data_IF_051524222721
#
_entry.id   IF_051524222721
#
_cell.length_a   1.000
_cell.length_b   1.000
_cell.length_c   1.000
_cell.angle_alpha   90.00
_cell.angle_beta   90.00
_cell.angle_gamma   90.00
#
_symmetry.space_group_name_H-M   'P 1'
#
loop_
_entity.id
_entity.type
_entity.pdbx_description
1 polymer ?
#
# COMPACT_ATOMS: atom_id res chain seq x y z
N UNK A 1 12.42 -18.15 -3.58
CA UNK A 1 13.18 -17.84 -4.67
C UNK A 1 13.77 -16.52 -4.40
N UNK A 2 14.65 -16.46 -5.54
CA UNK A 2 15.79 -14.63 -5.78
C UNK A 2 15.13 -14.26 -6.91
N UNK A 3 14.40 -12.62 -6.58
CA UNK A 3 14.68 -12.25 -7.72
C UNK A 3 15.54 -11.15 -8.06
N UNK A 4 16.23 -10.86 -9.07
CA UNK A 4 16.84 -9.67 -9.48
C UNK A 4 16.18 -8.25 -9.80
N UNK A 5 16.33 -7.19 -9.34
CA UNK A 5 15.54 -6.05 -9.53
C UNK A 5 16.58 -4.79 -10.28
N UNK A 6 16.13 -4.17 -11.15
CA UNK A 6 17.12 -3.10 -11.63
C UNK A 6 16.10 -2.00 -10.94
N UNK A 7 17.29 -1.27 -10.20
CA UNK A 7 16.82 -0.02 -9.54
C UNK A 7 16.55 0.89 -10.31
N UNK A 8 16.97 1.33 -11.32
CA UNK A 8 17.11 2.36 -12.25
C UNK A 8 15.70 2.63 -12.57
N UNK A 9 15.37 1.24 -13.04
CA UNK A 9 13.89 1.27 -14.06
C UNK A 9 13.08 0.56 -13.07
N UNK A 10 12.89 0.05 -12.34
CA UNK A 10 12.01 -0.34 -10.94
C UNK A 10 11.55 1.12 -10.52
N UNK A 11 12.35 1.85 -10.33
CA UNK A 11 12.07 3.52 -9.19
C UNK A 11 11.84 4.32 -10.10
N UNK A 12 12.29 4.05 -11.62
CA UNK A 12 12.42 5.33 -12.72
C UNK A 12 13.34 6.74 -11.87
N UNK A 13 14.64 6.41 -12.03
CA UNK A 13 15.45 6.89 -11.01
C UNK A 13 16.09 7.37 -12.41
N UNK A 14 16.63 9.09 -12.80
CA UNK A 14 17.25 9.68 -13.91
C UNK A 14 18.79 9.82 -13.64
N UNK A 15 19.01 8.84 -11.94
CA UNK A 15 20.63 8.62 -12.33
C UNK A 15 21.01 7.02 -11.73
N UNK A 16 22.21 6.92 -11.48
CA UNK A 16 22.37 5.61 -10.53
C UNK A 16 22.15 6.22 -8.98
N UNK A 17 21.28 5.15 -8.47
CA UNK A 17 20.77 4.77 -7.31
C UNK A 17 22.01 5.62 -5.91
N UNK A 18 21.44 6.13 -5.21
CA UNK A 18 22.53 6.46 -4.04
C UNK A 18 22.90 5.69 -2.57
N UNK A 19 21.70 5.27 -2.63
CA UNK A 19 22.02 4.19 -0.87
C UNK A 19 21.91 2.71 -1.31
N UNK A 20 21.16 2.41 -2.33
CA UNK A 20 20.69 0.80 -2.47
C UNK A 20 22.06 0.68 -3.84
N UNK A 21 22.19 -1.03 -4.12
CA UNK A 21 22.65 -1.56 -5.30
C UNK A 21 21.98 -1.00 -6.41
N UNK A 22 23.03 -1.24 -7.52
CA UNK A 22 21.99 -0.72 -8.96
C UNK A 22 21.23 -1.78 -9.44
N UNK A 23 21.45 -3.34 -8.84
CA UNK A 23 20.96 -4.14 -9.62
C UNK A 23 20.40 -4.93 -7.47
N UNK A 24 19.21 -5.07 -7.05
CA UNK A 24 18.71 -5.58 -6.06
C UNK A 24 18.71 -7.17 -6.09
N UNK A 25 19.09 -8.13 -5.09
CA UNK A 25 18.91 -9.17 -4.70
C UNK A 25 18.09 -9.58 -3.83
N UNK A 26 16.35 -9.69 -4.69
CA UNK A 26 15.35 -9.87 -3.31
C UNK A 26 15.65 -11.64 -3.08
N UNK A 27 15.40 -11.76 -1.87
CA UNK A 27 15.06 -13.45 -1.54
C UNK A 27 13.24 -13.02 -0.70
N UNK A 28 12.49 -13.40 -1.83
CA UNK A 28 11.00 -13.62 -1.25
C UNK A 28 10.47 -15.19 -0.82
N UNK A 29 10.03 -15.28 0.37
CA UNK A 29 9.51 -15.93 0.95
C UNK A 29 7.97 -15.98 0.47
N UNK A 30 7.20 -17.25 0.50
CA UNK A 30 5.88 -17.83 0.37
C UNK A 30 4.91 -16.89 1.06
N UNK A 31 5.04 -15.97 1.74
CA UNK A 31 3.97 -15.11 2.43
C UNK A 31 4.45 -13.59 2.25
N UNK A 32 5.30 -13.59 1.41
CA UNK A 32 6.07 -12.28 0.97
C UNK A 32 5.23 -11.89 -0.62
N UNK A 33 4.57 -10.39 -0.58
CA UNK A 33 4.50 -9.97 -2.01
C UNK A 33 5.71 -10.28 -2.79
N UNK A 34 5.41 -10.60 -4.00
CA UNK A 34 6.61 -10.88 -5.32
C UNK A 34 6.77 -9.85 -6.05
N UNK A 35 7.36 -8.95 -5.94
CA UNK A 35 8.06 -7.64 -6.40
C UNK A 35 8.22 -8.05 -8.48
N UNK A 36 6.99 -7.19 -9.34
CA UNK A 36 7.33 -7.35 -10.73
C UNK A 36 7.82 -6.76 -11.49
N UNK A 37 8.77 -7.27 -11.66
CA UNK A 37 9.76 -6.82 -12.59
C UNK A 37 9.81 -6.59 -13.95
N UNK A 38 8.76 -7.09 -14.33
CA UNK A 38 8.36 -7.45 -16.09
C UNK A 38 7.13 -6.29 -16.54
N UNK A 39 6.61 -6.40 -15.11
CA UNK A 39 4.86 -5.31 -15.46
C UNK A 39 5.17 -4.34 -14.31
N UNK A 40 5.88 -3.11 -14.52
CA UNK A 40 5.79 -2.24 -13.41
C UNK A 40 4.75 -1.76 -12.83
N UNK A 41 3.37 -1.69 -14.44
CA UNK A 41 2.24 -1.10 -13.89
C UNK A 41 1.24 -2.08 -13.59
N UNK A 42 1.64 -3.25 -12.67
CA UNK A 42 1.30 -4.20 -11.90
C UNK A 42 2.10 -4.06 -10.65
N UNK A 43 2.93 -3.60 -10.45
CA UNK A 43 3.33 -3.56 -9.17
C UNK A 43 3.45 -2.76 -8.17
N UNK A 44 3.24 -3.02 -6.94
CA UNK A 44 2.61 -1.97 -5.82
C UNK A 44 3.83 -1.26 -5.30
N UNK A 45 5.18 -1.21 -5.42
CA UNK A 45 5.91 -0.50 -4.67
C UNK A 45 6.43 0.44 -6.33
N UNK A 46 6.85 -0.33 -7.13
CA UNK A 46 7.06 0.81 -8.43
C UNK A 46 6.16 1.75 -8.78
N UNK A 47 4.89 1.13 -9.24
CA UNK A 47 3.90 2.18 -9.66
C UNK A 47 3.29 3.17 -8.76
N UNK A 48 3.55 2.44 -7.68
CA UNK A 48 2.26 3.66 -6.40
C UNK A 48 3.20 4.14 -5.66
N UNK A 49 3.91 3.18 -5.03
CA UNK A 49 4.84 3.93 -3.78
C UNK A 49 6.00 4.69 -3.91
N UNK A 50 6.48 4.55 -5.06
CA UNK A 50 7.78 5.06 -5.78
C UNK A 50 6.93 6.43 -6.03
N UNK A 51 6.58 6.49 -6.79
CA UNK A 51 5.88 8.40 -6.98
C UNK A 51 5.43 8.76 -6.36
N UNK A 52 4.58 8.34 -4.94
CA UNK A 52 4.12 8.87 -3.93
C UNK A 52 5.20 9.40 -2.95
N UNK A 53 6.52 8.14 -2.80
CA UNK A 53 7.48 9.15 -1.60
C UNK A 53 8.40 10.16 -2.53
N UNK A 54 8.91 9.79 -4.00
CA UNK A 54 9.27 11.12 -4.36
C UNK A 54 8.36 12.13 -4.59
N UNK A 55 7.50 12.06 -4.42
CA UNK A 55 6.45 13.56 -4.15
C UNK A 55 6.62 14.04 -2.40
N UNK A 56 6.51 12.86 -1.52
CA UNK A 56 6.77 13.23 -0.55
C UNK A 56 8.57 14.12 0.12
N UNK A 57 9.07 13.89 -0.47
CA UNK A 57 10.70 13.45 -0.77
C UNK A 57 10.74 15.38 -1.10
N UNK A 58 10.02 15.46 -2.42
CA UNK A 58 9.99 16.92 -3.27
C UNK A 58 9.03 18.05 -2.10
N UNK A 59 8.05 17.50 -1.41
CA UNK A 59 7.53 18.14 -0.71
C UNK A 59 7.69 18.85 0.50
N UNK A 60 8.78 17.91 1.02
CA UNK A 60 9.88 18.45 2.48
C UNK A 60 10.85 18.82 1.96
N UNK A 61 11.27 19.08 0.71
CA UNK A 61 12.77 19.48 0.39
C UNK A 61 14.21 18.94 0.66
N UNK A 62 13.92 18.36 1.90
CA UNK A 62 15.01 17.51 2.39
C UNK A 62 14.52 15.65 2.49
N UNK A 63 15.78 15.25 3.00
CA UNK A 63 15.75 14.12 3.63
C UNK A 63 14.90 13.82 5.05
N UNK A 64 14.11 12.34 4.28
CA UNK A 64 13.59 12.08 5.98
C UNK A 64 14.73 11.34 7.19
N UNK A 65 14.24 11.79 8.31
CA UNK A 65 15.20 11.16 9.17
C UNK A 65 14.44 10.02 9.31
N UNK A 66 13.42 9.71 9.97
CA UNK A 66 12.76 8.53 10.12
C UNK A 66 11.63 8.17 9.44
N UNK A 67 11.46 6.60 8.73
CA UNK A 67 10.56 6.25 7.86
C UNK A 67 10.37 4.57 8.45
N UNK A 68 8.84 4.89 8.71
CA UNK A 68 8.40 3.18 8.74
C UNK A 68 7.85 2.30 8.06
N UNK A 69 7.78 0.87 7.67
CA UNK A 69 6.98 -0.03 7.05
C UNK A 69 6.23 -0.86 7.71
N UNK A 70 5.01 -0.82 7.59
CA UNK A 70 3.80 -1.72 8.27
C UNK A 70 3.82 -3.12 7.31
N UNK A 71 3.71 -3.99 7.18
CA UNK A 71 3.68 -5.40 6.97
C UNK A 71 4.68 -5.29 5.00
N UNK A 72 5.91 -5.12 5.68
CA UNK A 72 7.20 -4.89 4.62
C UNK A 72 6.96 -6.18 3.35
N UNK A 73 7.07 -7.15 3.71
CA UNK A 73 7.02 -8.37 3.04
C UNK A 73 8.16 -8.23 2.67
N UNK A 74 8.85 -8.64 1.09
CA UNK A 74 10.26 -8.36 1.11
C UNK A 74 11.19 -7.64 1.27
N UNK A 75 10.78 -6.63 1.77
CA UNK A 75 11.58 -5.32 2.28
C UNK A 75 11.70 -4.32 1.19
N UNK A 76 11.27 -4.22 -0.05
CA UNK A 76 11.61 -3.80 -1.03
C UNK A 76 11.14 -2.14 -1.28
N UNK A 77 9.70 -2.07 -0.43
CA UNK A 77 9.17 -1.03 -0.15
C UNK A 77 10.22 -0.14 0.97
N UNK A 78 11.14 -1.15 1.91
CA UNK A 78 12.04 -0.05 2.79
C UNK A 78 13.33 0.32 2.44
N UNK A 79 13.97 -0.52 1.02
CA UNK A 79 14.61 0.01 0.19
C UNK A 79 14.33 0.76 -0.69
N UNK A 80 13.09 1.04 -1.17
CA UNK A 80 12.77 2.16 -1.79
C UNK A 80 12.64 3.12 -0.98
N UNK A 81 12.10 3.05 0.36
CA UNK A 81 12.20 4.26 1.00
C UNK A 81 13.39 5.24 1.79
N UNK A 82 14.44 4.17 1.88
CA UNK A 82 15.86 4.31 1.82
C UNK A 82 16.18 5.14 0.41
N UNK A 83 16.25 4.50 -0.56
CA UNK A 83 16.53 5.37 -2.05
C UNK A 83 16.04 6.76 -1.67
N UNK A 84 14.78 7.07 -1.75
CA UNK A 84 13.93 7.84 -2.62
C UNK A 84 13.77 8.89 -1.39
N UNK A 85 13.28 8.47 -0.22
CA UNK A 85 13.45 9.54 1.01
C UNK A 85 14.34 10.05 1.43
N UNK A 86 15.74 9.22 1.27
CA UNK A 86 16.90 9.35 1.79
C UNK A 86 16.75 8.85 3.36
N UNK A 87 16.39 8.04 3.95
CA UNK A 87 15.48 7.50 4.99
C UNK A 87 16.94 7.28 6.45
N UNK A 88 17.52 7.60 7.11
CA UNK A 88 18.54 7.73 7.87
C UNK A 88 18.61 6.62 8.94
N UNK A 89 17.20 6.31 9.64
CA UNK A 89 16.30 5.74 10.54
C UNK A 89 15.19 5.24 10.32
N UNK A 90 15.39 3.97 10.22
CA UNK A 90 13.87 2.64 9.48
C UNK A 90 13.69 1.57 9.98
N UNK A 91 12.52 2.01 10.97
CA UNK A 91 11.70 0.56 11.59
C UNK A 91 10.46 -0.11 10.29
N UNK A 92 10.27 -1.32 10.71
CA UNK A 92 9.60 -2.40 9.67
C UNK A 92 9.15 -3.36 10.15
N UNK A 93 7.99 -3.88 10.02
CA UNK A 93 7.45 -4.92 10.50
C UNK A 93 6.54 -5.82 9.58
N UNK A 94 6.53 -7.12 9.82
CA UNK A 94 5.59 -7.97 9.64
C UNK A 94 4.99 -9.01 10.28
N UNK A 95 3.84 -9.72 10.22
CA UNK A 95 3.17 -10.39 10.66
C UNK A 95 3.90 -11.84 11.43
N UNK A 96 4.73 -12.14 9.91
CA UNK A 96 5.82 -13.40 9.91
C UNK A 96 6.59 -13.22 10.52
N UNK A 97 7.12 -13.50 11.55
CA UNK A 97 8.90 -13.82 11.99
C UNK A 97 9.81 -14.30 10.48
N UNK A 98 9.54 -15.08 9.77
CA UNK A 98 10.28 -15.56 8.69
C UNK A 98 10.63 -14.05 7.64
N UNK A 99 9.32 -13.35 7.38
CA UNK A 99 9.19 -12.52 6.24
C UNK A 99 10.07 -11.71 6.75
N UNK A 100 9.79 -11.02 8.30
CA UNK A 100 10.89 -9.96 8.58
C UNK A 100 12.10 -10.51 8.52
N UNK A 101 12.68 -11.68 8.97
CA UNK A 101 13.92 -12.05 8.69
C UNK A 101 14.59 -12.13 7.25
N UNK A 102 13.98 -12.45 6.49
CA UNK A 102 14.23 -12.38 5.07
C UNK A 102 14.01 -10.86 4.60
N UNK A 103 13.57 -10.01 4.97
CA UNK A 103 13.44 -8.49 4.75
C UNK A 103 14.55 -7.69 5.08
N UNK A 104 14.45 -8.34 6.73
CA UNK A 104 16.27 -7.62 7.17
C UNK A 104 17.30 -8.26 6.49
N UNK A 105 17.58 -9.31 5.98
CA UNK A 105 18.43 -10.08 5.37
C UNK A 105 18.83 -9.18 3.62
N UNK A 106 17.62 -9.15 3.23
CA UNK A 106 17.51 -8.37 1.82
C UNK A 106 18.10 -6.57 1.88
N UNK A 107 17.33 -5.83 3.15
CA UNK A 107 17.49 -4.62 2.67
C UNK A 107 19.37 -4.40 3.43
N UNK A 108 19.87 -5.27 4.20
CA UNK A 108 21.31 -5.33 4.56
C UNK A 108 22.17 -5.35 3.52
N UNK A 109 21.76 -6.83 2.65
CA UNK A 109 22.46 -7.00 1.64
C UNK A 109 22.72 -6.16 0.11
N UNK A 110 21.78 -5.29 0.27
CA UNK A 110 21.22 -4.61 -0.60
C UNK A 110 21.66 -2.85 -0.39
N UNK A 111 22.30 -2.67 0.51
CA UNK A 111 22.36 -1.25 0.75
C UNK A 111 23.88 -1.25 0.41
N UNK A 112 24.33 0.14 0.06
CA UNK A 112 25.78 0.40 -0.46
C UNK A 112 26.75 0.10 0.67
N UNK A 113 26.35 0.90 1.36
CA UNK A 113 26.41 1.30 2.92
C UNK A 113 25.58 0.65 4.25
N UNK A 114 25.77 -0.27 4.72
CA UNK A 114 24.88 -0.83 5.50
C UNK A 114 25.42 -0.22 7.37
N UNK A 115 25.80 0.43 7.23
CA UNK A 115 26.33 1.48 8.99
C UNK A 115 25.85 2.28 8.45
N UNK A 116 24.87 3.52 7.45
CA UNK A 116 24.28 4.27 7.02
C UNK A 116 23.09 4.38 7.21
N UNK A 117 22.64 3.37 7.34
CA UNK A 117 21.07 3.12 7.93
C UNK A 117 21.07 2.61 9.32
N UNK A 118 20.44 3.15 10.43
CA UNK A 118 20.11 2.48 11.71
C UNK A 118 18.62 1.83 11.15
N UNK A 119 18.58 0.17 11.42
CA UNK A 119 17.34 -0.84 11.39
C UNK A 119 16.97 -1.05 12.76
N UNK A 120 15.55 -0.95 12.61
CA UNK A 120 14.70 -1.74 13.46
C UNK A 120 13.79 -2.37 13.29
N UNK A 121 13.54 -4.00 13.66
CA UNK A 121 12.70 -4.55 13.32
C UNK A 121 12.41 -5.48 14.01
N UNK A 122 10.88 -6.06 13.49
CA UNK A 122 10.06 -7.13 14.28
C UNK A 122 9.09 -7.61 13.74
N UNK A 123 8.54 -9.11 14.20
CA UNK A 123 7.54 -9.48 14.11
C UNK A 123 6.58 -9.73 15.07
N UNK A 124 5.69 -8.95 14.52
CA UNK A 124 3.99 -8.96 15.42
C UNK A 124 3.37 -8.34 14.81
N UNK A 125 2.45 -7.73 15.48
CA UNK A 125 1.09 -7.42 15.43
C UNK A 125 1.49 -5.18 14.98
N UNK A 126 1.15 -5.04 13.48
CA UNK A 126 1.23 -3.39 12.88
C UNK A 126 2.88 -3.32 13.64
N UNK A 127 2.51 -1.57 14.41
CA UNK A 127 4.18 -1.23 14.46
C UNK A 127 4.38 -1.58 15.86
N UNK A 128 3.91 -2.60 16.90
CA UNK A 128 4.05 -3.22 17.74
C UNK A 128 5.27 -3.90 18.41
N UNK A 129 6.03 -4.35 17.36
CA UNK A 129 7.50 -4.54 17.62
C UNK A 129 8.17 -3.09 17.61
N UNK A 130 8.14 -2.42 17.26
CA UNK A 130 8.71 -0.58 17.14
C UNK A 130 8.94 -0.62 18.68
N UNK A 131 8.85 -1.22 19.64
CA UNK A 131 8.36 -1.02 21.06
C UNK A 131 9.53 -0.17 21.77
N UNK A 132 10.78 -0.37 20.98
CA UNK A 132 11.74 0.58 21.70
C UNK A 132 11.43 2.13 22.04
N UNK A 133 10.03 2.39 22.50
CA UNK A 133 9.26 3.28 23.67
C UNK A 133 9.34 4.39 23.61
N UNK A 134 10.33 5.18 22.48
CA UNK A 134 10.49 6.86 22.24
C UNK A 134 10.69 7.33 20.89
N UNK A 135 11.02 6.07 19.85
CA UNK A 135 11.14 6.52 18.29
C UNK A 135 9.97 7.35 17.73
N UNK A 136 9.78 8.10 17.07
CA UNK A 136 8.80 8.62 16.25
C UNK A 136 9.39 8.68 14.99
N UNK A 137 8.29 8.75 13.91
CA UNK A 137 8.56 8.29 12.60
C UNK A 137 8.08 9.66 12.04
N UNK A 138 8.87 10.50 10.94
CA UNK A 138 8.21 11.59 9.69
C UNK A 138 7.46 10.70 8.82
N UNK A 139 7.98 9.41 8.69
CA UNK A 139 6.95 8.84 7.37
C UNK A 139 6.92 7.95 7.60
N UNK A 140 5.20 7.16 7.98
CA UNK A 140 5.18 5.78 8.12
C UNK A 140 4.06 5.64 6.87
N UNK A 141 4.45 4.34 6.18
CA UNK A 141 4.19 3.87 5.09
C UNK A 141 3.19 2.33 5.55
N UNK A 142 2.00 2.04 4.91
CA UNK A 142 1.72 1.01 4.58
C UNK A 142 0.67 0.33 3.74
N UNK A 143 0.83 -0.60 3.00
CA UNK A 143 0.31 -1.18 1.85
C UNK A 143 -0.48 -2.59 1.94
N UNK A 144 -1.30 -2.56 3.58
CA UNK A 144 -1.82 -3.95 3.60
C UNK A 144 -3.03 -4.42 3.02
N UNK A 145 -3.20 -6.24 2.97
CA UNK A 145 -4.49 -6.56 2.17
C UNK A 145 -5.62 -5.86 2.75
N UNK A 146 -6.67 -5.79 1.72
CA UNK A 146 -8.11 -5.41 2.08
C UNK A 146 -8.58 -6.27 0.86
N UNK A 147 -8.41 -7.73 0.38
CA UNK A 147 -9.22 -8.30 -0.17
C UNK A 147 -9.81 -9.52 0.56
N UNK A 148 -11.14 -9.83 0.57
CA UNK A 148 -12.19 -10.78 1.04
C UNK A 148 -11.43 -12.57 1.04
N UNK A 149 -11.97 -12.72 1.83
CA UNK A 149 -11.64 -14.07 2.08
C UNK A 149 -12.62 -14.54 1.19
N UNK A 150 -12.12 -16.13 0.73
CA UNK A 150 -13.86 -16.47 0.14
C UNK A 150 -13.70 -18.33 0.37
N UNK A 151 -14.54 -19.03 0.51
CA UNK A 151 -14.29 -20.19 0.63
C UNK A 151 -13.46 -20.84 0.10
N UNK A 152 -13.33 -20.40 -1.47
CA UNK A 152 -12.52 -21.06 -2.98
C UNK A 152 -11.07 -20.33 -3.21
N UNK A 153 -10.76 -19.20 -2.10
CA UNK A 153 -10.03 -18.05 -2.51
C UNK A 153 -8.25 -19.31 -2.51
N UNK A 154 -8.01 -19.33 -3.79
CA UNK A 154 -6.62 -19.37 -3.99
C UNK A 154 -5.60 -18.10 -3.80
N UNK A 155 -6.11 -17.58 -3.28
CA UNK A 155 -5.51 -16.08 -3.31
C UNK A 155 -4.11 -16.22 -2.38
N UNK A 156 -2.95 -16.80 -2.83
CA UNK A 156 -1.46 -17.39 -2.46
C UNK A 156 -1.57 -16.97 -1.36
N UNK A 157 -1.33 -18.27 -0.35
CA UNK A 157 -0.98 -17.91 1.39
C UNK A 157 -1.62 -16.82 1.97
N UNK A 158 -2.57 -17.06 2.19
CA UNK A 158 -2.96 -15.77 3.30
C UNK A 158 -2.98 -14.44 3.12
N UNK A 159 -2.15 -13.50 2.35
CA UNK A 159 -2.46 -12.14 1.90
C UNK A 159 -3.89 -11.62 1.96
N UNK A 160 -5.36 -12.07 2.47
CA UNK A 160 -6.38 -11.48 2.32
C UNK A 160 -6.97 -11.20 3.86
N UNK A 161 -7.35 -9.83 3.91
CA UNK A 161 -7.41 -9.31 5.48
C UNK A 161 -7.92 -10.17 6.20
N UNK A 162 -9.13 -11.05 5.58
CA UNK A 162 -9.68 -11.81 7.02
C UNK A 162 -9.07 -13.03 8.04
N UNK A 163 -7.75 -13.15 6.91
CA UNK A 163 -6.63 -14.02 7.76
C UNK A 163 -5.94 -13.09 9.31
N UNK A 164 -6.03 -11.64 8.78
CA UNK A 164 -5.17 -11.11 9.63
C UNK A 164 -6.28 -10.71 10.68
N UNK A 165 -7.66 -10.68 10.85
CA UNK A 165 -8.32 -10.33 11.43
C UNK A 165 -9.22 -11.37 12.32
N UNK A 166 -8.83 -12.79 12.22
CA UNK A 166 -9.68 -13.72 12.67
C UNK A 166 -9.85 -13.57 14.22
N UNK A 167 -8.57 -13.65 14.96
CA UNK A 167 -8.44 -13.30 16.29
C UNK A 167 -8.64 -11.40 16.95
N UNK A 168 -8.36 -10.83 16.38
CA UNK A 168 -8.40 -9.40 16.61
C UNK A 168 -10.24 -8.96 17.33
N UNK A 169 -9.97 -8.68 18.55
CA UNK A 169 -10.67 -8.12 19.42
C UNK A 169 -10.67 -7.17 19.68
N UNK A 170 -9.86 -5.89 19.18
CA UNK A 170 -10.85 -4.08 18.88
C UNK A 170 -11.51 -4.17 18.24
N UNK A 171 -12.22 -3.13 19.32
CA UNK A 171 -13.63 -2.38 18.18
C UNK A 171 -13.19 -2.15 17.28
N UNK A 172 -13.75 -2.37 16.19
CA UNK A 172 -13.80 -1.60 14.93
C UNK A 172 -15.10 -1.17 14.12
N UNK A 173 -15.48 0.27 14.20
CA UNK A 173 -16.54 1.02 13.57
C UNK A 173 -17.43 0.14 12.33
N UNK A 174 -18.66 0.10 12.53
CA UNK A 174 -19.22 -1.07 11.66
C UNK A 174 -18.87 -0.76 10.08
N UNK A 175 -18.96 1.10 10.01
CA UNK A 175 -18.47 1.56 8.94
C UNK A 175 -17.66 1.15 8.11
N UNK A 176 -16.47 1.11 9.30
CA UNK A 176 -15.16 0.65 8.66
C UNK A 176 -14.71 -0.98 8.29
N UNK A 177 -15.56 -1.87 8.66
CA UNK A 177 -15.94 -2.91 8.60
C UNK A 177 -16.71 -3.28 7.51
N UNK A 178 -17.49 -2.65 6.95
CA UNK A 178 -18.54 -2.47 5.97
C UNK A 178 -18.07 -2.26 4.82
N UNK A 179 -16.88 -1.48 4.43
CA UNK A 179 -16.10 -0.91 3.58
C UNK A 179 -14.68 -1.68 3.11
N UNK A 180 -14.51 -2.61 4.30
CA UNK A 180 -13.26 -3.50 4.59
C UNK A 180 -11.79 -2.88 4.88
N UNK A 181 -12.00 -2.07 5.77
CA UNK A 181 -10.76 -1.41 5.77
C UNK A 181 -9.85 -1.32 7.50
N UNK A 182 -10.55 -2.49 7.75
CA UNK A 182 -10.37 -2.87 9.01
C UNK A 182 -9.05 -2.96 9.25
N UNK A 183 -8.00 -3.02 8.85
CA UNK A 183 -6.37 -3.33 8.83
C UNK A 183 -6.27 -2.31 9.02
N UNK A 184 -6.32 -1.15 8.09
CA UNK A 184 -6.26 0.02 7.88
C UNK A 184 -6.81 1.49 8.38
N UNK A 185 -7.67 0.98 9.20
CA UNK A 185 -8.07 1.42 10.45
C UNK A 185 -7.21 1.31 11.42
N UNK A 186 -6.82 -0.28 11.70
CA UNK A 186 -6.12 -0.38 13.25
C UNK A 186 -4.83 0.00 12.70
N UNK A 187 -4.27 -0.34 12.00
CA UNK A 187 -2.68 0.70 11.72
C UNK A 187 -3.12 2.14 12.07
N UNK A 188 -3.72 3.02 11.69
CA UNK A 188 -3.75 4.64 11.64
C UNK A 188 -3.99 4.70 12.85
N UNK A 189 -4.56 3.78 13.38
CA UNK A 189 -5.17 3.97 14.82
C UNK A 189 -3.70 3.67 16.03
N UNK A 190 -3.06 3.08 15.97
CA UNK A 190 -1.89 2.70 15.96
C UNK A 190 -0.60 3.41 16.17
N UNK A 191 -0.59 4.14 14.53
CA UNK A 191 0.49 4.25 14.09
C UNK A 191 0.44 6.04 14.89
N UNK A 192 -1.11 7.15 15.51
CA UNK A 192 -0.96 8.09 16.41
C UNK A 192 0.38 8.07 17.32
N UNK A 193 0.53 7.13 18.04
CA UNK A 193 1.44 7.05 18.90
C UNK A 193 2.97 6.78 18.53
N UNK A 194 3.01 6.52 17.20
CA UNK A 194 4.28 6.51 16.48
C UNK A 194 4.91 7.79 15.47
N UNK A 195 4.05 8.51 15.20
CA UNK A 195 4.30 9.72 14.47
C UNK A 195 5.32 10.59 15.45
N UNK A 196 6.27 11.41 14.36
CA UNK A 196 6.80 12.48 14.87
C UNK A 196 5.56 13.85 15.09
N UNK A 197 5.78 15.02 15.77
CA UNK A 197 5.30 15.94 15.18
C UNK A 197 4.80 16.42 14.02
N UNK A 198 5.00 16.31 13.29
CA UNK A 198 4.88 16.66 11.83
C UNK A 198 5.20 15.33 10.07
N UNK A 199 4.98 14.43 11.63
CA UNK A 199 4.90 13.14 10.77
C UNK A 199 3.73 12.98 10.59
N UNK A 200 3.52 11.85 9.08
CA UNK A 200 2.16 11.07 8.68
C UNK A 200 2.55 10.09 8.01
N UNK A 201 1.30 9.18 8.15
CA UNK A 201 1.02 8.26 7.75
C UNK A 201 0.70 8.43 6.00
N UNK A 202 1.31 7.26 5.35
CA UNK A 202 0.63 7.14 3.84
C UNK A 202 0.41 5.88 3.88
N UNK A 203 -0.76 6.12 3.54
CA UNK A 203 -1.45 4.57 3.04
C UNK A 203 -1.97 4.11 1.54
N UNK A 204 -1.34 3.08 1.51
CA UNK A 204 -1.79 2.75 0.24
C UNK A 204 -2.93 1.76 0.01
N UNK A 205 -4.21 2.33 -0.56
CA UNK A 205 -5.71 1.99 -0.31
C UNK A 205 -6.06 1.57 -2.13
N UNK A 206 -6.56 -0.09 -2.10
CA UNK A 206 -7.11 -0.10 -3.48
C UNK A 206 -8.66 0.64 -3.50
N UNK A 207 -8.77 1.19 -4.20
CA UNK A 207 -9.84 2.66 -4.64
C UNK A 207 -11.08 1.45 -4.95
N UNK A 208 -11.83 0.30 -4.53
CA UNK A 208 -13.00 -0.25 -4.37
C UNK A 208 -14.16 0.15 -3.93
N UNK A 209 -13.85 0.95 -2.93
CA UNK A 209 -14.95 2.13 -2.43
C UNK A 209 -14.82 3.75 -2.52
N UNK A 210 -15.53 4.75 -1.91
CA UNK A 210 -15.27 6.04 -2.41
C UNK A 210 -14.48 6.23 -1.43
N UNK A 211 -14.00 7.41 -2.38
CA UNK A 211 -12.58 8.30 -1.91
C UNK A 211 -13.42 8.78 -0.50
N UNK A 212 -14.35 9.32 -0.11
CA UNK A 212 -14.92 9.54 1.62
C UNK A 212 -14.82 8.58 2.14
N UNK A 213 -14.65 7.37 1.87
CA UNK A 213 -14.54 6.35 2.77
C UNK A 213 -13.07 6.26 3.36
N UNK A 214 -12.38 6.68 2.68
CA UNK A 214 -10.97 7.00 3.02
C UNK A 214 -10.72 8.27 3.96
N UNK A 215 -11.26 9.26 3.53
CA UNK A 215 -11.31 10.49 4.55
C UNK A 215 -12.05 9.97 5.71
N UNK A 216 -13.00 9.44 5.64
CA UNK A 216 -13.41 9.28 7.10
C UNK A 216 -12.66 7.88 7.18
N UNK A 217 -12.26 7.26 7.16
CA UNK A 217 -11.16 6.36 7.71
C UNK A 217 -10.05 7.19 8.64
N UNK A 218 -9.82 7.74 7.93
CA UNK A 218 -8.77 8.75 8.55
C UNK A 218 -9.28 9.57 10.07
N UNK A 219 -10.42 10.24 9.90
CA UNK A 219 -11.17 10.76 10.53
C UNK A 219 -11.37 10.00 11.83
N UNK A 220 -11.96 8.35 11.76
CA UNK A 220 -12.47 7.56 12.67
C UNK A 220 -11.52 6.89 13.55
N UNK A 221 -10.52 6.75 13.41
CA UNK A 221 -9.24 6.75 13.50
C UNK A 221 -8.07 7.79 14.67
N UNK A 222 -8.77 9.26 14.27
CA UNK A 222 -8.46 10.23 15.24
C UNK A 222 -7.34 10.97 14.66
N UNK A 223 -7.53 11.09 12.93
CA UNK A 223 -6.16 11.48 12.19
C UNK A 223 -6.93 12.65 11.30
N UNK A 224 -6.41 13.70 10.51
CA UNK A 224 -6.69 14.51 9.99
C UNK A 224 -6.11 13.81 8.36
N UNK A 225 -6.89 13.31 7.35
CA UNK A 225 -6.66 12.98 6.02
C UNK A 225 -6.79 13.52 4.75
N UNK A 226 -5.67 13.56 3.62
CA UNK A 226 -6.54 13.68 2.60
C UNK A 226 -5.77 13.02 1.47
N UNK A 227 -6.39 13.04 0.65
CA UNK A 227 -5.56 12.18 -0.80
C UNK A 227 -4.33 12.42 -1.23
N UNK A 228 -3.36 11.68 -0.84
CA UNK A 228 -1.84 12.45 -1.28
C UNK A 228 -1.92 12.41 -2.76
N UNK A 229 -2.10 10.67 -3.63
CA UNK A 229 -2.20 10.93 -4.65
C UNK A 229 -3.30 9.51 -5.70
N UNK A 230 -4.08 9.82 -6.24
CA UNK A 230 -4.84 8.90 -7.16
C UNK A 230 -4.19 8.52 -8.77
N UNK A 231 -4.73 7.07 -8.41
CA UNK A 231 -4.19 6.28 -9.29
C UNK A 231 -4.75 5.33 -9.95
N UNK A 232 -4.84 4.60 -11.03
CA UNK A 232 -5.14 2.87 -11.14
C UNK A 232 -4.31 1.98 -11.52
N UNK A 233 -5.12 0.71 -11.29
CA UNK A 233 -4.63 -0.23 -11.79
C UNK A 233 -5.40 -1.63 -12.36
N UNK A 234 -5.08 -2.16 -13.25
CA UNK A 234 -5.36 -3.42 -13.40
C UNK A 234 -5.76 -4.46 -12.53
N UNK A 235 -7.06 -5.22 -12.22
CA UNK A 235 -6.88 -5.87 -10.95
C UNK A 235 -5.93 -7.07 -11.62
N UNK A 236 -5.05 -7.49 -10.51
CA UNK A 236 -4.59 -8.49 -10.32
C UNK A 236 -5.73 -9.81 -9.43
N UNK A 237 -5.33 -11.12 -10.28
CA UNK A 237 -6.06 -12.32 -9.61
C UNK A 237 -7.60 -11.65 -9.86
N UNK A 238 -7.59 -11.70 -11.14
CA UNK A 238 -9.32 -10.93 -11.29
C UNK A 238 -10.82 -12.00 -10.81
N UNK A 239 -10.29 -13.60 -11.56
CA UNK A 239 -11.42 -14.46 -10.96
C UNK A 239 -11.60 -14.49 -9.38
N UNK A 240 -10.22 -14.37 -9.18
CA UNK A 240 -10.18 -14.58 -7.06
C UNK A 240 -10.82 -13.43 -6.54
N UNK A 241 -10.43 -12.47 -6.65
CA UNK A 241 -10.62 -10.67 -6.34
C UNK A 241 -11.96 -10.29 -6.31
N UNK A 242 -12.27 -10.37 -7.44
CA UNK A 242 -13.65 -9.88 -7.98
C UNK A 242 -14.87 -10.52 -7.65
N UNK A 243 -14.71 -12.15 -7.77
CA UNK A 243 -15.81 -13.14 -7.27
C UNK A 243 -15.76 -12.52 -6.05
N UNK A 244 -14.46 -12.80 -5.25
CA UNK A 244 -15.02 -12.43 -3.53
C UNK A 244 -15.83 -11.27 -3.06
N UNK A 245 -14.89 -9.80 -4.12
CA UNK A 245 -15.83 -8.60 -3.86
C UNK A 245 -17.39 -9.19 -3.88
N UNK A 246 -17.72 -9.68 -5.28
CA UNK A 246 -18.84 -9.70 -5.80
C UNK A 246 -20.01 -10.81 -4.00
N UNK A 247 -18.93 -11.41 -3.55
CA UNK A 247 -19.78 -12.49 -2.61
C UNK A 247 -19.53 -11.28 -1.25
N UNK A 248 -18.93 -10.99 -1.15
CA UNK A 248 -19.56 -9.48 0.36
C UNK A 248 -20.28 -8.66 -0.25
N UNK A 249 -20.20 -8.45 -1.37
CA UNK A 249 -21.57 -7.22 -1.76
C UNK A 249 -22.92 -8.00 -1.77
N UNK A 250 -23.03 -9.41 -2.12
CA UNK A 250 -24.19 -10.12 -1.98
C UNK A 250 -24.62 -10.41 -0.35
N UNK A 251 -23.29 -10.16 0.70
CA UNK A 251 -23.56 -10.94 1.86
C UNK A 251 -23.87 -9.31 2.92
N UNK A 252 -23.95 -8.12 1.83
CA UNK A 252 -24.82 -6.66 2.17
C UNK A 252 -23.41 -6.01 2.25
N UNK A 253 -22.12 -6.29 1.88
CA UNK A 253 -21.07 -5.28 2.33
C UNK A 253 -20.88 -4.35 1.13
N UNK A 254 -20.34 -3.37 1.23
CA UNK A 254 -20.08 -2.09 0.40
C UNK A 254 -21.04 -1.29 0.15
N UNK A 255 -21.22 -0.46 -0.99
CA UNK A 255 -21.10 -0.88 -1.83
C UNK A 255 -19.95 -0.85 -2.81
N UNK A 256 -19.28 -1.57 -3.54
CA UNK A 256 -17.93 -1.67 -4.19
C UNK A 256 -17.93 -1.61 -5.53
N UNK A 257 -16.48 -0.39 -6.07
CA UNK A 257 -16.36 0.03 -7.27
C UNK A 257 -15.47 -0.58 -8.23
N UNK A 258 -15.61 -1.21 -9.27
CA UNK A 258 -14.44 -1.47 -10.15
C UNK A 258 -14.84 -1.02 -11.54
N UNK A 259 -14.09 -0.91 -12.57
CA UNK A 259 -14.23 -0.45 -13.92
C UNK A 259 -13.32 -0.80 -14.50
N UNK A 260 -13.78 -0.65 -16.39
CA UNK A 260 -13.21 -1.07 -17.22
C UNK A 260 -11.77 -0.20 -17.36
N UNK A 261 -10.80 -1.44 -17.51
CA UNK A 261 -9.34 -0.50 -17.56
C UNK A 261 -9.08 0.83 -19.07
N UNK A 262 -10.21 0.75 -20.16
CA UNK A 262 -10.09 0.74 -20.96
C UNK A 262 -10.76 2.64 -20.24
N UNK A 263 -11.74 2.96 -19.42
CA UNK A 263 -12.18 4.13 -18.84
C UNK A 263 -11.30 4.54 -17.53
N UNK A 264 -10.59 3.68 -17.02
CA UNK A 264 -9.65 3.94 -16.33
C UNK A 264 -8.60 5.33 -17.04
N UNK A 265 -7.95 4.45 -17.80
CA UNK A 265 -6.78 4.90 -18.82
C UNK A 265 -7.11 6.60 -19.56
N UNK A 266 -8.84 6.81 -19.86
CA UNK A 266 -9.25 7.80 -20.37
C UNK A 266 -8.70 8.94 -19.50
N UNK A 267 -9.21 8.41 -18.22
CA UNK A 267 -10.05 9.72 -16.91
C UNK A 267 -8.48 9.84 -16.15
N UNK A 268 -7.72 9.08 -16.33
CA UNK A 268 -6.16 9.43 -15.85
C UNK A 268 -4.78 10.03 -17.10
N UNK A 269 -5.71 9.92 -18.15
CA UNK A 269 -4.54 10.03 -19.34
C UNK A 269 -3.77 11.62 -19.48
N UNK A 270 -4.08 12.26 -18.98
CA UNK A 270 -3.19 13.68 -18.74
C UNK A 270 -3.28 14.34 -17.79
N UNK A 271 -3.46 13.29 -16.72
CA UNK A 271 -3.34 13.33 -14.88
C UNK A 271 -1.50 13.02 -14.98
N UNK A 272 -1.14 13.98 -13.82
CA UNK A 272 0.28 13.94 -13.24
C UNK A 272 0.06 13.73 -11.80
N UNK A 273 1.14 12.65 -11.61
CA UNK A 273 1.20 12.33 -9.87
C UNK A 273 0.94 13.32 -8.90
N UNK A 274 1.62 14.44 -9.29
CA UNK A 274 1.37 15.81 -8.36
C UNK A 274 0.29 16.26 -8.34
N UNK A 275 -0.42 16.43 -9.50
CA UNK A 275 -2.01 16.81 -9.47
C UNK A 275 -3.03 15.64 -9.36
N UNK A 276 -2.49 14.72 -9.47
CA UNK A 276 -4.26 13.73 -8.78
C UNK A 276 -4.48 13.45 -7.64
N UNK A 277 -3.72 13.92 -6.50
CA UNK A 277 -4.41 13.66 -4.94
C UNK A 277 -5.68 14.93 -5.04
N UNK A 278 -5.13 16.40 -5.78
CA UNK A 278 -5.81 17.46 -5.89
C UNK A 278 -7.15 16.90 -6.39
N UNK A 279 -6.98 16.71 -7.75
CA UNK A 279 -8.46 16.54 -8.33
C UNK A 279 -8.76 15.16 -7.93
N UNK A 280 -8.49 14.47 -7.42
CA UNK A 280 -9.47 12.89 -7.14
C UNK A 280 -10.36 12.87 -7.01
N UNK A 281 -11.25 13.76 -6.29
CA UNK A 281 -12.64 13.75 -6.31
C UNK A 281 -13.07 14.26 -7.80
N UNK A 282 -12.57 15.04 -8.43
CA UNK A 282 -12.83 15.19 -9.85
C UNK A 282 -13.02 14.13 -10.41
N UNK A 283 -12.09 13.44 -10.33
CA UNK A 283 -11.12 12.08 -11.59
C UNK A 283 -12.83 11.24 -11.15
N UNK A 284 -12.68 11.11 -9.69
CA UNK A 284 -13.78 10.15 -8.92
C UNK A 284 -15.07 10.61 -9.61
N UNK A 285 -15.51 11.45 -9.53
CA UNK A 285 -16.53 12.00 -10.13
C UNK A 285 -17.04 12.00 -11.29
N UNK A 286 -15.78 11.90 -12.35
CA UNK A 286 -15.95 11.61 -14.20
C UNK A 286 -16.02 9.91 -14.20
N UNK A 287 -15.62 9.02 -13.22
CA UNK A 287 -15.99 7.75 -13.08
C UNK A 287 -17.16 7.43 -13.13
N UNK A 288 -18.14 8.33 -12.34
CA UNK A 288 -19.35 7.44 -12.16
C UNK A 288 -20.24 7.21 -12.82
N UNK A 289 -20.25 7.48 -14.32
CA UNK A 289 -21.15 6.42 -15.30
C UNK A 289 -20.93 5.64 -15.45
N UNK A 290 -19.14 4.83 -15.36
CA UNK A 290 -18.26 4.27 -15.83
C UNK A 290 -18.31 3.17 -14.74
N UNK A 291 -18.62 3.27 -13.90
CA UNK A 291 -19.00 2.63 -12.05
C UNK A 291 -19.25 1.34 -12.51
N UNK A 292 -18.91 -0.10 -12.05
CA UNK A 292 -19.66 -1.38 -11.90
C UNK A 292 -19.37 -1.46 -10.33
N UNK A 293 -20.24 -2.25 -10.38
CA UNK A 293 -20.19 -3.30 -8.96
C UNK A 293 -19.47 -4.20 -9.17
N UNK A 294 -19.31 -4.64 -7.91
CA UNK A 294 -18.58 -6.35 -8.20
C UNK A 294 -19.07 -7.31 -9.09
N UNK A 295 -20.61 -7.29 -8.54
CA UNK A 295 -21.05 -8.42 -9.42
C UNK A 295 -20.83 -8.23 -11.09
N UNK A 296 -21.24 -6.95 -11.46
CA UNK A 296 -21.23 -6.69 -12.82
C UNK A 296 -19.71 -6.45 -13.52
N UNK A 297 -19.00 -5.87 -12.57
CA UNK A 297 -17.33 -6.40 -12.95
C UNK A 297 -17.15 -7.61 -12.50
N UNK A 298 -17.31 -8.58 -12.10
CA UNK A 298 -17.63 -10.40 -12.55
C UNK A 298 -17.77 -10.53 -13.82
N UNK A 299 -19.26 -10.66 -14.27
CA UNK A 299 -19.71 -10.23 -15.12
C UNK A 299 -18.37 -10.13 -16.59
N UNK A 300 -18.80 -9.25 -16.27
CA UNK A 300 -17.53 -8.53 -17.56
C UNK A 300 -16.39 -8.82 -18.14
N UNK A 301 -15.81 -9.73 -16.79
CA UNK A 301 -14.36 -9.92 -16.69
C UNK A 301 -14.66 -11.54 -17.50
N UNK A 302 -16.35 -12.33 -16.62
CA UNK A 302 -16.31 -13.38 -17.63
C UNK A 302 -16.25 -13.54 -18.94
N UNK A 303 -16.74 -12.14 -19.47
CA UNK A 303 -17.18 -12.14 -20.78
C UNK A 303 -15.44 -11.59 -21.65
N UNK A 304 -14.58 -11.60 -20.68
CA UNK A 304 -13.20 -10.71 -21.51
C UNK A 304 -12.93 -10.05 -21.36
N UNK A 305 -13.51 -8.89 -20.48
CA UNK A 305 -13.04 -7.45 -20.43
C UNK A 305 -12.01 -7.58 -19.18
N UNK A 306 -11.14 -6.00 -19.44
CA UNK A 306 -9.95 -6.03 -18.57
C UNK A 306 -10.48 -5.27 -17.12
N UNK A 307 -10.73 -5.78 -16.16
CA UNK A 307 -11.32 -5.03 -15.48
C UNK A 307 -9.88 -4.38 -14.35
N UNK A 308 -10.27 -3.26 -13.94
CA UNK A 308 -9.31 -2.65 -12.44
C UNK A 308 -9.62 -1.91 -11.72
N UNK A 309 -9.23 -1.23 -11.18
CA UNK A 309 -9.92 -0.30 -9.93
C UNK A 309 -8.79 1.31 -9.77
N UNK A 310 -9.74 1.46 -8.84
CA UNK A 310 -8.37 2.90 -8.76
C UNK A 310 -7.72 2.82 -7.68
N UNK A 311 -6.92 3.52 -7.71
CA UNK A 311 -5.56 3.34 -5.88
C UNK A 311 -5.33 4.97 -5.24
N UNK A 312 -5.86 4.95 -4.37
CA UNK A 312 -5.27 6.27 -3.38
C UNK A 312 -3.90 5.62 -2.79
N UNK A 313 -3.22 6.95 -2.42
CA UNK A 313 -2.60 6.80 -1.15
C UNK A 313 -2.91 8.10 -0.44
N UNK A 314 -3.75 7.98 0.80
CA UNK A 314 -4.11 8.27 1.74
C UNK A 314 -2.91 8.98 2.74
N UNK A 315 -2.73 10.07 2.96
CA UNK A 315 -2.18 11.16 4.05
C UNK A 315 -3.05 11.20 5.02
N UNK A 316 -2.25 10.41 6.35
CA UNK A 316 -2.45 11.13 7.91
C UNK A 316 -2.22 11.52 8.66
N UNK A 317 -2.43 12.41 9.16
CA UNK A 317 -1.39 13.27 10.45
C UNK A 317 -2.52 13.37 11.60
N UNK A 318 -1.66 13.74 12.20
CA UNK A 318 -2.09 14.13 14.04
C UNK A 318 -2.41 15.63 13.81
N UNK A 319 -3.84 15.87 14.08
CA UNK A 319 -4.46 17.37 14.16
C UNK A 319 -3.95 18.47 14.88
#
# INVERSE_FOLDING_TARGET
MSILVDVKTYLALDGAPKHVQDYLSVAVTDHAYLPKTEDITSDWVAYIAAPAFKLIRENLGHDVEAFASIGTGSGIDVLTGIELLGAKRVGFTDLQKSVVTAAAENIKKNLKNADSVELEFGAGDLLQPLQNGKRRYDVIYENLPNVPLTDNTKIEDKRNSGHYLEKRVEAIPEFVHEQMLDLHYLALKQARDYLADKGAVYSTLGGRVPLSAFIKLGELAGLSSEIFTYSWKVQAEPEDVISGYAAQEKAGLGPFRFYRASDLQKAFADISVKESGKNAFEIEKSLESSKLTATEAYEAFRKGEVIGHTVAVLKSSVK
#
